data_IF_374717531501
#
_entry.id   IF_374717531501
#
_cell.length_a   1.000
_cell.length_b   1.000
_cell.length_c   1.000
_cell.angle_alpha   90.00
_cell.angle_beta   90.00
_cell.angle_gamma   90.00
#
_symmetry.space_group_name_H-M   'P 1'
#
loop_
_entity.id
_entity.type
_entity.pdbx_description
1 polymer ?
#
# COMPACT_ATOMS: atom_id res chain seq x y z
N UNK A 1 -45.62 10.65 47.71
CA UNK A 1 -46.39 10.80 45.98
C UNK A 1 -45.68 11.87 45.41
N UNK A 2 -45.54 11.86 44.73
CA UNK A 2 -44.04 11.53 43.90
C UNK A 2 -43.40 12.72 43.08
N UNK A 3 -42.16 11.83 43.39
CA UNK A 3 -40.75 12.30 42.68
C UNK A 3 -41.02 12.33 41.45
N UNK A 4 -40.18 12.97 40.90
CA UNK A 4 -40.06 13.26 39.32
C UNK A 4 -38.80 13.09 38.95
N UNK A 5 -38.27 12.12 38.90
CA UNK A 5 -36.84 11.67 38.43
C UNK A 5 -36.91 11.96 37.21
N UNK A 6 -36.16 12.94 36.30
CA UNK A 6 -35.67 13.15 35.21
C UNK A 6 -34.86 12.98 34.62
N UNK A 7 -34.86 11.55 34.02
CA UNK A 7 -33.25 11.34 34.00
C UNK A 7 -32.78 11.27 32.32
N UNK A 8 -32.20 12.08 32.42
CA UNK A 8 -31.26 12.72 30.68
C UNK A 8 -30.66 11.43 30.13
N UNK A 9 -30.88 10.62 29.35
CA UNK A 9 -30.18 9.65 29.00
C UNK A 9 -29.07 10.55 27.82
N UNK A 10 -28.26 10.56 28.19
CA UNK A 10 -27.12 11.40 27.22
C UNK A 10 -26.97 10.46 26.25
N UNK A 11 -27.54 10.58 25.29
CA UNK A 11 -26.80 9.98 23.83
C UNK A 11 -25.84 10.07 23.07
N UNK A 12 -24.71 9.54 23.18
CA UNK A 12 -23.44 9.03 23.00
C UNK A 12 -23.60 9.05 21.65
N UNK A 13 -23.35 10.55 20.78
CA UNK A 13 -23.31 10.04 19.21
C UNK A 13 -21.70 9.92 19.17
N UNK A 14 -20.95 8.24 18.75
CA UNK A 14 -20.34 8.04 18.25
C UNK A 14 -19.94 8.62 17.05
N UNK A 15 -19.59 9.46 16.72
CA UNK A 15 -19.20 10.09 15.68
C UNK A 15 -18.39 8.51 14.84
N UNK A 16 -18.97 8.23 14.00
CA UNK A 16 -17.80 7.27 13.25
C UNK A 16 -17.11 8.27 12.31
N UNK A 17 -15.64 8.01 12.26
CA UNK A 17 -14.37 8.80 11.82
C UNK A 17 -14.21 7.97 10.79
N UNK A 18 -15.15 8.81 9.29
CA UNK A 18 -15.04 8.14 8.22
C UNK A 18 -13.54 8.48 7.69
N UNK A 19 -12.51 7.23 7.69
CA UNK A 19 -11.12 7.60 7.16
C UNK A 19 -11.19 7.65 5.94
N UNK A 20 -11.39 8.91 4.55
CA UNK A 20 -10.97 9.28 3.86
C UNK A 20 -10.20 9.05 3.50
N UNK A 21 -9.11 8.42 2.00
CA UNK A 21 -8.11 8.17 1.66
C UNK A 21 -7.62 9.39 1.49
N UNK A 22 -5.93 9.43 1.80
CA UNK A 22 -5.21 10.70 1.72
C UNK A 22 -4.38 10.64 0.18
N UNK A 23 -3.84 11.47 -0.37
CA UNK A 23 -3.35 11.64 -1.34
C UNK A 23 -2.85 12.92 -1.69
N UNK A 24 -1.21 12.94 -2.26
CA UNK A 24 -0.34 14.30 -2.88
C UNK A 24 -0.26 14.45 -4.25
N UNK A 25 -1.11 15.58 -4.30
CA UNK A 25 -1.34 15.78 -5.42
C UNK A 25 -0.24 17.16 -6.35
N UNK A 26 0.33 16.81 -7.35
CA UNK A 26 1.31 17.23 -7.95
C UNK A 26 1.62 17.29 -9.30
N UNK A 27 0.23 18.27 -9.93
CA UNK A 27 -0.04 17.89 -10.98
C UNK A 27 1.44 18.14 -12.52
N UNK A 28 2.11 19.60 -11.54
CA UNK A 28 3.49 19.74 -12.36
C UNK A 28 4.29 18.82 -12.58
N UNK A 29 4.13 17.93 -11.35
CA UNK A 29 5.72 17.02 -11.39
C UNK A 29 5.59 15.77 -12.28
N UNK A 30 6.62 14.92 -12.31
CA UNK A 30 6.69 13.38 -12.87
C UNK A 30 5.59 12.32 -12.36
N UNK A 31 5.60 12.66 -11.32
CA UNK A 31 4.72 12.26 -10.15
C UNK A 31 3.51 12.69 -9.59
N UNK A 32 2.39 12.56 -10.67
CA UNK A 32 1.02 14.07 -10.89
C UNK A 32 0.32 13.27 -9.38
N UNK A 33 0.50 11.82 -9.03
CA UNK A 33 -0.51 11.89 -7.45
C UNK A 33 -0.14 10.78 -7.10
N UNK A 34 0.05 10.51 -5.35
CA UNK A 34 0.56 9.23 -5.07
C UNK A 34 -1.03 9.32 -3.92
N UNK A 35 -1.51 8.31 -4.04
CA UNK A 35 -2.57 8.53 -3.32
C UNK A 35 -2.53 6.91 -2.23
N UNK A 36 -2.95 7.04 -1.17
CA UNK A 36 -3.01 5.85 0.12
C UNK A 36 -4.53 5.96 1.01
N UNK A 37 -4.67 4.27 1.04
CA UNK A 37 -5.74 4.21 1.71
C UNK A 37 -5.64 4.07 3.18
N UNK A 38 -6.38 4.56 3.90
CA UNK A 38 -6.92 4.28 5.50
C UNK A 38 -6.24 2.53 5.97
N UNK A 39 -6.22 1.87 5.22
CA UNK A 39 -5.95 0.31 5.33
C UNK A 39 -4.77 -0.23 4.42
N UNK A 40 -3.83 0.36 4.06
CA UNK A 40 -2.69 0.33 2.66
C UNK A 40 -2.71 -0.28 1.87
N UNK A 41 -3.75 0.45 0.90
CA UNK A 41 -3.60 0.63 -0.63
C UNK A 41 -2.81 1.60 -0.86
N UNK A 42 -2.42 1.32 -1.81
CA UNK A 42 -1.50 2.69 -2.69
C UNK A 42 -1.77 3.01 -4.30
N UNK A 43 -1.77 3.72 -4.67
CA UNK A 43 -1.92 4.00 -6.12
C UNK A 43 -0.73 5.43 -6.61
N UNK A 44 0.13 5.29 -7.68
CA UNK A 44 0.68 6.19 -8.41
C UNK A 44 0.56 6.35 -9.35
N UNK A 45 0.43 7.50 -10.27
CA UNK A 45 0.36 8.85 -11.47
C UNK A 45 1.14 9.28 -11.83
N UNK A 46 1.64 9.01 -12.78
CA UNK A 46 2.89 9.57 -13.78
C UNK A 46 2.19 10.25 -14.94
N UNK A 47 2.78 11.49 -14.99
CA UNK A 47 2.67 12.52 -16.39
C UNK A 47 2.44 12.62 -17.64
N UNK A 48 3.77 11.36 -17.94
CA UNK A 48 3.73 10.51 -19.23
C UNK A 48 3.10 9.54 -19.41
N UNK A 49 2.32 8.65 -18.68
CA UNK A 49 1.44 7.94 -18.73
C UNK A 49 -0.66 8.48 -19.14
N UNK A 50 -0.34 9.88 -18.62
CA UNK A 50 -1.94 10.45 -19.51
C UNK A 50 -3.10 10.25 -18.17
N UNK A 51 -4.20 10.61 -18.44
CA UNK A 51 -5.29 11.18 -17.25
C UNK A 51 -5.56 9.53 -16.87
N UNK A 52 -5.74 8.54 -17.59
CA UNK A 52 -5.99 7.01 -17.71
C UNK A 52 -4.76 6.25 -16.95
N UNK A 53 -3.72 6.90 -17.33
CA UNK A 53 -2.16 5.92 -17.06
C UNK A 53 -1.72 5.86 -15.51
N UNK A 54 -1.46 4.46 -15.07
CA UNK A 54 -1.08 4.91 -13.38
C UNK A 54 -0.12 3.84 -13.27
N UNK A 55 0.66 4.27 -12.47
CA UNK A 55 1.57 3.15 -12.15
C UNK A 55 1.01 2.54 -10.94
N UNK A 56 0.50 1.19 -10.81
CA UNK A 56 0.05 0.50 -9.76
C UNK A 56 -1.57 1.70 -9.63
N UNK A 57 -2.42 2.13 -10.61
CA UNK A 57 -4.13 1.88 -10.31
C UNK A 57 -5.03 0.89 -11.25
N UNK A 58 -5.21 0.61 -10.92
CA UNK A 58 -6.68 0.00 -11.30
C UNK A 58 -8.32 0.16 -11.48
N UNK A 59 -8.95 0.51 -12.45
CA UNK A 59 -10.32 1.58 -12.48
C UNK A 59 -11.15 0.36 -11.97
N UNK A 60 -10.82 -0.27 -10.91
CA UNK A 60 -11.67 -0.98 -10.17
C UNK A 60 -12.76 -0.66 -9.56
N UNK A 61 -14.15 -1.23 -9.07
CA UNK A 61 -15.27 -1.03 -8.22
C UNK A 61 -14.91 -0.44 -7.07
N UNK A 62 -13.68 -0.63 -6.39
CA UNK A 62 -13.24 -0.02 -4.85
C UNK A 62 -12.30 1.00 -4.66
N UNK A 63 -12.12 1.62 -6.11
CA UNK A 63 -10.72 2.85 -6.30
C UNK A 63 -9.77 2.47 -7.12
N UNK A 64 -9.06 3.43 -7.33
CA UNK A 64 -7.79 3.29 -7.99
C UNK A 64 -6.66 2.91 -7.82
N UNK A 65 -6.91 2.08 -6.85
CA UNK A 65 -5.43 0.91 -6.15
C UNK A 65 -5.39 -0.10 -6.57
N UNK A 66 -4.08 -0.57 -7.07
CA UNK A 66 -3.20 -1.67 -7.28
C UNK A 66 -2.04 -2.17 -6.39
N UNK A 67 -1.68 -1.33 -5.64
CA UNK A 67 -0.17 -1.84 -4.67
C UNK A 67 -0.95 -1.50 -3.35
N UNK A 68 -0.20 -2.63 -2.51
CA UNK A 68 -0.68 -2.35 -0.98
C UNK A 68 0.38 -3.04 0.21
N UNK A 69 0.24 -2.80 1.36
CA UNK A 69 1.14 -3.90 2.44
C UNK A 69 -0.12 -4.94 3.05
N UNK A 70 1.00 -5.87 2.90
CA UNK A 70 0.39 -6.95 3.23
C UNK A 70 0.73 -7.38 4.50
N UNK A 71 0.34 -8.79 5.89
CA UNK A 71 1.29 -9.22 6.74
C UNK A 71 0.34 -10.18 7.42
N UNK A 72 1.63 -11.34 7.09
CA UNK A 72 0.90 -12.31 7.90
C UNK A 72 1.73 -12.38 9.54
N UNK A 73 0.47 -12.76 10.60
CA UNK A 73 1.03 -12.71 11.68
C UNK A 73 1.39 -14.26 12.18
N UNK A 74 1.34 -15.65 11.56
CA UNK A 74 1.54 -17.00 11.72
C UNK A 74 -0.15 -17.60 11.90
N UNK A 75 -1.54 -16.81 11.82
CA UNK A 75 -2.45 -17.43 11.99
C UNK A 75 -3.35 -16.90 10.38
N UNK A 76 -3.30 -15.35 10.72
CA UNK A 76 -3.96 -14.94 9.66
C UNK A 76 -3.48 -13.55 8.61
N UNK A 77 -3.55 -14.05 7.25
CA UNK A 77 -3.19 -13.04 6.84
C UNK A 77 -4.15 -11.66 6.31
N UNK A 78 -3.06 -10.44 6.53
CA UNK A 78 -4.47 -9.44 6.52
C UNK A 78 -3.93 -8.73 5.13
N UNK A 79 -4.19 -7.32 4.73
CA UNK A 79 -4.55 -7.07 3.22
C UNK A 79 -5.53 -5.75 3.28
N UNK A 80 -5.16 -5.03 2.81
CA UNK A 80 -6.45 -3.48 1.75
C UNK A 80 -7.10 -4.74 0.87
N UNK A 81 -8.27 -3.99 0.65
CA UNK A 81 -9.35 -4.22 -0.36
C UNK A 81 -8.29 -4.26 -1.55
N UNK A 82 -8.29 -5.12 -2.36
CA UNK A 82 -7.97 -4.66 -4.24
C UNK A 82 -8.97 -5.87 -4.50
N UNK A 83 -9.41 -5.17 -5.95
CA UNK A 83 -10.33 -6.35 -6.56
C UNK A 83 -10.60 -7.19 -6.98
N UNK A 84 -10.91 -8.30 -7.94
CA UNK A 84 -10.76 -9.75 -8.29
C UNK A 84 -9.55 -10.36 -8.07
N UNK A 85 -9.12 -11.84 -7.53
CA UNK A 85 -8.19 -12.67 -7.88
C UNK A 85 -6.76 -12.12 -6.72
N UNK A 86 -7.44 -11.76 -5.67
CA UNK A 86 -6.78 -11.48 -4.09
C UNK A 86 -7.04 -12.66 -3.22
N UNK A 87 -6.19 -12.90 -2.35
CA UNK A 87 -5.84 -13.99 -1.38
C UNK A 87 -7.32 -13.40 -0.46
N UNK A 88 -7.99 -14.92 0.10
CA UNK A 88 -8.59 -14.78 1.05
C UNK A 88 -8.00 -14.26 2.26
N UNK A 89 -8.46 -12.94 2.64
CA UNK A 89 -7.48 -11.82 4.17
C UNK A 89 -8.40 -11.67 5.01
N UNK A 90 -8.06 -10.87 6.22
CA UNK A 90 -8.82 -10.31 7.05
C UNK A 90 -8.53 -8.59 6.81
N UNK A 91 -9.62 -7.97 7.03
CA UNK A 91 -9.20 -6.60 6.79
C UNK A 91 -8.34 -5.54 8.06
N UNK A 92 -7.61 -5.33 7.95
CA UNK A 92 -6.80 -4.30 8.78
C UNK A 92 -7.55 -3.29 9.80
N UNK A 93 -7.46 -3.53 11.10
CA UNK A 93 -8.25 -2.16 11.90
C UNK A 93 -7.38 -1.08 11.82
N UNK A 94 -7.59 -0.04 11.10
CA UNK A 94 -7.49 1.57 11.14
C UNK A 94 -7.37 2.43 12.55
N UNK A 95 -6.33 2.84 12.62
CA UNK A 95 -6.17 3.57 13.98
C UNK A 95 -6.61 4.44 14.09
N UNK A 96 -6.87 5.44 12.72
CA UNK A 96 -7.44 6.42 12.79
C UNK A 96 -7.55 7.03 11.70
N UNK A 97 -7.70 8.63 11.74
CA UNK A 97 -7.51 9.43 9.88
C UNK A 97 -5.75 9.13 9.74
N UNK A 98 -5.70 9.34 8.43
CA UNK A 98 -4.26 9.14 7.83
C UNK A 98 -3.55 11.11 8.05
N UNK A 99 -2.45 11.03 8.58
CA UNK A 99 -1.62 12.15 8.53
C UNK A 99 -1.30 12.62 7.70
N UNK A 100 -1.36 14.03 6.91
CA UNK A 100 -0.83 14.38 5.73
C UNK A 100 0.14 15.29 6.53
N UNK A 101 1.29 15.81 6.32
CA UNK A 101 2.53 17.20 6.74
C UNK A 101 3.09 17.30 5.25
N UNK A 102 3.68 18.23 5.69
CA UNK A 102 5.26 18.51 4.36
C UNK A 102 4.91 19.87 3.66
N UNK A 103 6.00 20.22 3.07
CA UNK A 103 5.98 21.14 1.99
C UNK A 103 6.27 20.68 0.49
N UNK A 104 6.94 19.56 0.38
CA UNK A 104 7.09 18.86 -0.67
C UNK A 104 8.88 19.34 -0.96
N UNK A 105 9.83 19.71 -0.25
CA UNK A 105 10.82 19.94 -0.34
C UNK A 105 11.84 18.74 0.23
N UNK A 106 13.21 18.89 -0.24
CA UNK A 106 13.79 17.74 0.19
C UNK A 106 14.10 17.24 1.70
N UNK A 107 14.19 18.65 2.55
CA UNK A 107 13.95 18.97 3.86
C UNK A 107 12.72 18.87 4.85
N UNK A 108 11.52 18.76 3.69
CA UNK A 108 10.05 18.56 4.26
C UNK A 108 9.01 18.21 3.23
N UNK A 109 9.58 16.56 2.70
CA UNK A 109 8.72 15.86 1.94
C UNK A 109 6.99 16.37 2.13
N UNK A 110 6.20 15.96 1.43
CA UNK A 110 5.01 15.49 1.72
C UNK A 110 4.92 13.92 2.10
N UNK A 111 4.30 13.86 3.15
CA UNK A 111 3.97 12.81 3.69
C UNK A 111 2.38 12.33 3.70
N UNK A 112 2.07 10.96 3.76
CA UNK A 112 1.24 10.14 4.23
C UNK A 112 1.19 9.44 5.14
N UNK A 113 0.96 9.80 6.75
CA UNK A 113 1.19 8.46 7.97
C UNK A 113 -0.31 7.45 7.94
N UNK A 114 -0.14 6.02 7.51
CA UNK A 114 -0.87 5.18 8.09
C UNK A 114 -0.63 4.27 8.67
N UNK A 115 -1.74 4.53 9.82
CA UNK A 115 -1.28 3.19 11.20
C UNK A 115 -2.70 2.32 10.94
N UNK A 116 -2.12 1.49 11.38
CA UNK A 116 -3.47 0.09 11.17
C UNK A 116 -2.48 -1.40 12.07
N UNK A 117 -3.74 -2.10 12.78
CA UNK A 117 -3.65 -3.11 13.21
C UNK A 117 -4.06 -4.50 12.78
N UNK A 118 -3.28 -5.70 13.35
CA UNK A 118 -4.32 -6.83 13.73
C UNK A 118 -5.42 -6.60 14.23
N UNK A 119 -6.64 -7.66 14.04
CA UNK A 119 -7.84 -7.55 14.74
C UNK A 119 -7.01 -7.56 16.78
N UNK A 120 -6.27 -8.40 16.86
CA UNK A 120 -6.05 -8.32 18.64
C UNK A 120 -5.48 -6.93 19.00
N UNK A 121 -5.98 -5.99 19.87
CA UNK A 121 -5.06 -5.27 20.64
C UNK A 121 -3.64 -5.35 21.10
N UNK A 122 -3.39 -6.56 21.33
CA UNK A 122 -1.92 -6.81 21.41
C UNK A 122 -1.39 -7.40 20.73
N UNK A 123 -1.86 -7.45 19.30
CA UNK A 123 -1.36 -8.11 17.75
C UNK A 123 -0.60 -7.41 17.67
N UNK A 124 -0.20 -7.11 16.14
CA UNK A 124 0.71 -6.63 15.44
C UNK A 124 0.58 -5.14 14.67
N UNK A 125 0.90 -3.97 15.15
CA UNK A 125 0.74 -2.90 14.08
C UNK A 125 1.42 -2.28 13.37
N UNK A 126 1.51 -1.83 12.19
CA UNK A 126 2.01 -1.07 11.16
C UNK A 126 1.57 0.79 11.13
N UNK A 127 2.92 0.80 11.23
CA UNK A 127 2.97 2.28 11.00
C UNK A 127 3.56 2.49 9.76
N UNK A 128 2.94 2.85 8.71
CA UNK A 128 3.29 3.01 7.04
C UNK A 128 3.35 4.58 6.87
N UNK A 129 4.76 4.68 6.54
CA UNK A 129 5.03 6.61 6.17
C UNK A 129 5.56 6.59 4.63
N UNK A 130 4.70 7.09 3.38
CA UNK A 130 4.90 7.21 2.51
C UNK A 130 5.46 8.75 2.39
N UNK A 131 6.51 9.09 1.74
CA UNK A 131 7.10 10.67 1.27
C UNK A 131 7.27 10.77 -0.21
N UNK A 132 7.54 12.20 -0.45
CA UNK A 132 7.27 12.73 -1.74
C UNK A 132 7.84 14.00 -1.45
N UNK A 133 8.74 14.11 -2.19
CA UNK A 133 9.75 15.41 -2.53
C UNK A 133 9.32 15.34 -4.33
N UNK A 134 9.04 17.17 -4.26
CA UNK A 134 8.64 17.27 -5.51
C UNK A 134 9.28 17.08 -6.70
N UNK A 135 8.99 16.72 -7.94
CA UNK A 135 10.23 17.02 -8.85
C UNK A 135 10.86 15.27 -8.97
N UNK A 136 10.54 14.32 -7.86
CA UNK A 136 11.23 13.05 -8.36
C UNK A 136 10.38 12.04 -8.50
N UNK A 137 10.95 11.00 -9.18
CA UNK A 137 10.14 9.85 -9.74
C UNK A 137 10.25 9.08 -9.00
N UNK A 138 10.16 9.00 -7.37
CA UNK A 138 9.89 7.69 -6.36
C UNK A 138 9.35 8.92 -5.45
N UNK A 139 8.32 7.63 -4.86
CA UNK A 139 7.62 7.77 -3.42
C UNK A 139 8.47 6.76 -2.70
N UNK A 140 8.85 7.30 -1.44
CA UNK A 140 9.50 6.68 -0.38
C UNK A 140 8.10 5.94 0.41
N UNK A 141 8.38 4.80 0.48
CA UNK A 141 7.93 4.14 1.87
C UNK A 141 8.49 3.30 2.79
N UNK A 142 8.29 3.95 3.94
CA UNK A 142 8.82 2.95 5.06
C UNK A 142 7.55 2.35 6.41
N UNK A 143 7.82 0.93 6.26
CA UNK A 143 6.86 0.20 6.73
C UNK A 143 7.90 -0.08 8.29
N UNK A 144 7.28 0.28 9.27
CA UNK A 144 7.20 -0.11 10.41
C UNK A 144 6.43 -1.09 11.19
N UNK A 145 6.63 -2.29 11.88
CA UNK A 145 5.86 -3.45 12.07
C UNK A 145 6.13 -3.45 13.86
N UNK A 146 5.47 -3.45 14.45
CA UNK A 146 5.29 -3.42 16.41
C UNK A 146 4.88 -4.52 16.41
N UNK A 147 5.49 -5.41 17.90
CA UNK A 147 4.05 -6.41 18.41
C UNK A 147 4.04 -5.29 19.73
N UNK A 148 2.68 -5.67 19.94
CA UNK A 148 2.16 -4.81 21.02
C UNK A 148 1.88 -6.09 22.23
N UNK A 149 1.84 -7.11 21.72
CA UNK A 149 2.00 -7.94 22.88
C UNK A 149 2.92 -7.94 23.83
N UNK A 150 3.01 -9.29 24.90
CA UNK A 150 3.99 -9.34 25.78
C UNK A 150 5.20 -10.83 24.74
N UNK A 151 4.16 -11.34 24.42
CA UNK A 151 5.42 -12.51 23.64
C UNK A 151 6.10 -12.41 22.73
N UNK A 152 6.71 -13.22 21.77
CA UNK A 152 7.14 -13.37 20.71
C UNK A 152 6.80 -13.98 19.66
N UNK A 153 6.34 -13.12 18.87
CA UNK A 153 5.51 -12.70 17.27
C UNK A 153 6.16 -13.16 16.07
N UNK A 154 5.95 -13.92 14.94
CA UNK A 154 6.58 -14.48 13.82
C UNK A 154 6.19 -13.51 13.00
N UNK A 155 5.98 -12.59 12.18
CA UNK A 155 5.36 -12.34 11.05
C UNK A 155 6.02 -12.14 9.62
N UNK A 156 4.82 -11.71 8.14
CA UNK A 156 5.71 -12.30 7.20
C UNK A 156 5.27 -10.81 6.88
N UNK A 157 5.70 -9.85 6.08
CA UNK A 157 5.94 -8.74 5.74
C UNK A 157 5.84 -8.73 4.14
N UNK A 158 4.53 -8.30 3.09
CA UNK A 158 5.17 -8.13 1.80
C UNK A 158 4.44 -6.45 1.46
N UNK A 159 4.85 -6.48 0.66
CA UNK A 159 4.82 -4.67 -0.36
C UNK A 159 4.82 -5.23 -1.70
N UNK A 160 3.19 -4.76 -2.32
CA UNK A 160 3.03 -6.00 -3.84
C UNK A 160 2.02 -4.99 -4.39
N UNK A 161 2.45 -4.95 -5.77
CA UNK A 161 1.64 -3.93 -7.12
C UNK A 161 1.86 -5.11 -7.85
N UNK A 162 0.19 -4.46 -8.70
CA UNK A 162 -0.09 -4.88 -10.17
C UNK A 162 0.46 -3.78 -10.99
N UNK A 163 1.15 -3.63 -11.96
CA UNK A 163 1.73 -3.06 -12.62
C UNK A 163 1.31 -2.80 -13.96
N UNK A 164 0.28 -1.45 -13.97
CA UNK A 164 -0.57 -1.90 -15.34
C UNK A 164 0.50 -0.96 -16.32
N UNK A 165 1.06 -1.88 -17.25
CA UNK A 165 1.74 -0.90 -18.43
C UNK A 165 1.32 -1.63 -19.04
N UNK A 166 1.15 -1.08 -20.89
CA UNK A 166 0.33 -1.15 -21.75
C UNK A 166 0.63 -2.55 -22.13
N UNK A 167 -0.57 -3.63 -22.07
CA UNK A 167 -0.46 -4.82 -22.55
C UNK A 167 0.24 -6.15 -23.06
N UNK A 168 1.79 -5.22 -23.43
CA UNK A 168 2.53 -6.32 -23.73
C UNK A 168 4.16 -6.02 -22.70
N UNK A 169 3.70 -5.38 -21.69
CA UNK A 169 5.00 -5.39 -20.97
C UNK A 169 5.90 -6.28 -20.08
N UNK A 170 6.71 -6.36 -20.10
CA UNK A 170 7.26 -7.37 -19.04
C UNK A 170 7.88 -6.87 -17.80
N UNK A 171 8.95 -8.09 -17.30
CA UNK A 171 9.40 -7.95 -15.98
C UNK A 171 10.77 -7.63 -16.08
N UNK A 172 11.14 -7.63 -15.26
CA UNK A 172 12.52 -7.30 -14.30
C UNK A 172 13.23 -7.14 -12.90
N UNK A 173 14.25 -8.00 -12.33
CA UNK A 173 14.98 -7.50 -10.97
C UNK A 173 16.10 -7.28 -11.05
N UNK A 174 16.41 -6.27 -9.85
CA UNK A 174 17.49 -5.86 -10.04
C UNK A 174 18.10 -6.29 -8.62
N UNK A 175 19.14 -5.57 -8.23
CA UNK A 175 20.01 -5.27 -6.97
C UNK A 175 18.89 -5.24 -5.91
N UNK A 176 19.51 -6.01 -4.62
CA UNK A 176 18.73 -5.92 -3.06
C UNK A 176 17.68 -6.58 -3.41
N UNK A 177 17.51 -7.08 -4.14
CA UNK A 177 15.30 -7.87 -4.78
C UNK A 177 14.74 -6.97 -5.07
N UNK A 178 15.32 -5.62 -5.80
CA UNK A 178 13.88 -5.16 -6.54
C UNK A 178 13.21 -6.13 -7.53
N UNK A 179 12.32 -5.36 -8.07
CA UNK A 179 11.50 -5.99 -9.09
C UNK A 179 10.46 -4.70 -9.86
N UNK A 180 10.38 -4.64 -11.40
CA UNK A 180 10.12 -3.73 -11.94
C UNK A 180 9.30 -4.71 -13.13
N UNK A 181 8.57 -3.70 -13.16
CA UNK A 181 7.04 -4.08 -14.30
C UNK A 181 7.75 -2.95 -15.66
N UNK A 182 8.36 -3.71 -16.70
CA UNK A 182 9.16 -2.83 -18.11
C UNK A 182 8.21 -2.73 -19.20
N UNK A 183 7.87 -1.53 -19.65
CA UNK A 183 7.48 -0.99 -20.51
C UNK A 183 7.94 -1.71 -22.07
N UNK A 184 7.26 -2.22 -23.20
CA UNK A 184 7.95 -2.65 -24.73
C UNK A 184 8.45 -1.79 -24.91
N UNK A 185 9.90 -1.97 -25.20
CA UNK A 185 10.95 -0.82 -25.85
C UNK A 185 10.29 0.42 -26.79
N UNK A 186 10.69 1.84 -26.70
CA UNK A 186 9.93 2.55 -27.60
C UNK A 186 8.51 2.43 -27.85
N UNK A 187 7.94 2.17 -26.59
CA UNK A 187 6.30 1.68 -27.10
C UNK A 187 5.26 2.19 -25.51
N UNK A 188 6.17 2.41 -24.74
CA UNK A 188 5.54 2.46 -23.08
C UNK A 188 5.54 4.57 -22.66
N UNK A 189 5.07 4.71 -22.06
CA UNK A 189 5.60 6.27 -21.79
C UNK A 189 6.13 6.16 -20.02
N UNK A 190 5.64 4.99 -19.81
CA UNK A 190 6.41 4.96 -18.88
C UNK A 190 7.73 3.31 -18.85
N UNK A 191 8.66 3.41 -19.31
CA UNK A 191 9.80 2.21 -19.41
C UNK A 191 9.62 1.77 -18.16
N UNK A 192 10.13 2.09 -17.02
CA UNK A 192 10.17 0.82 -16.11
C UNK A 192 9.17 1.52 -14.59
N UNK A 193 8.89 0.42 -14.09
CA UNK A 193 7.70 0.89 -12.70
C UNK A 193 8.30 -0.04 -11.55
N UNK A 194 8.98 0.60 -10.14
CA UNK A 194 9.93 -0.56 -9.79
C UNK A 194 9.59 -0.50 -8.24
N UNK A 195 9.78 -1.77 -7.75
CA UNK A 195 9.78 -1.06 -6.75
C UNK A 195 10.84 -1.69 -5.50
N UNK A 196 11.83 -0.97 -5.76
CA UNK A 196 13.61 -0.63 -4.70
C UNK A 196 13.07 -0.87 -3.08
N UNK A 197 14.21 -2.18 -2.96
CA UNK A 197 13.96 -2.19 -1.52
C UNK A 197 15.04 -1.29 -0.76
N UNK A 198 14.67 -0.70 0.39
CA UNK A 198 15.41 0.46 0.89
C UNK A 198 16.20 -0.73 1.79
N UNK A 199 15.59 -1.75 2.94
CA UNK A 199 16.25 -2.52 3.52
C UNK A 199 16.66 -3.84 3.02
N UNK A 200 17.35 -4.10 3.61
CA UNK A 200 18.36 -5.18 2.92
C UNK A 200 18.24 -6.73 3.05
N UNK A 201 17.75 -7.84 2.42
CA UNK A 201 17.50 -9.30 2.32
C UNK A 201 15.47 -9.62 2.08
N UNK A 202 15.61 -8.44 1.33
CA UNK A 202 13.89 -8.56 0.98
C UNK A 202 14.29 -9.77 -0.11
N UNK A 203 13.15 -10.84 0.18
CA UNK A 203 12.82 -11.84 -0.71
C UNK A 203 11.70 -10.89 -1.80
N UNK A 204 11.67 -11.55 -2.85
CA UNK A 204 10.78 -11.10 -4.29
C UNK A 204 10.56 -12.22 -4.96
N UNK A 205 9.52 -11.57 -5.61
CA UNK A 205 9.28 -12.23 -6.89
C UNK A 205 7.75 -10.76 -7.74
N UNK A 206 8.90 -11.01 -8.97
CA UNK A 206 8.30 -10.66 -9.92
C UNK A 206 7.84 -11.66 -11.04
N UNK A 207 6.22 -11.81 -11.67
CA UNK A 207 5.45 -12.11 -12.02
C UNK A 207 3.95 -11.73 -12.67
N UNK A 208 3.08 -12.40 -13.39
CA UNK A 208 1.40 -12.01 -13.50
C UNK A 208 0.97 -11.77 -11.92
N UNK A 209 -0.23 -11.03 -12.08
CA UNK A 209 -0.52 -10.72 -10.76
C UNK A 209 -1.25 -11.66 -10.05
N UNK A 210 -1.80 -12.41 -10.80
CA UNK A 210 -2.37 -13.76 -9.92
C UNK A 210 -1.48 -14.58 -9.76
N UNK A 211 0.17 -14.61 -10.01
CA UNK A 211 1.22 -15.46 -9.24
C UNK A 211 1.32 -14.66 -8.43
N UNK A 212 1.77 -13.16 -8.38
CA UNK A 212 2.16 -12.70 -7.04
C UNK A 212 1.02 -12.44 -5.57
N UNK A 213 -0.40 -12.64 -6.77
CA UNK A 213 -1.30 -13.17 -5.35
C UNK A 213 -1.71 -14.35 -4.85
N UNK A 214 -1.28 -14.85 -5.55
CA UNK A 214 -1.02 -16.58 -5.13
C UNK A 214 -0.02 -16.62 -4.02
N UNK A 215 1.21 -16.00 -4.45
CA UNK A 215 2.23 -16.50 -3.53
C UNK A 215 2.09 -15.75 -1.85
N UNK A 216 1.56 -14.89 -2.18
CA UNK A 216 0.96 -13.86 -0.79
C UNK A 216 -0.08 -14.87 -0.43
N UNK A 217 -1.08 -14.95 -0.72
CA UNK A 217 -1.88 -16.09 -0.26
C UNK A 217 -1.73 -17.43 -0.07
N UNK A 218 -0.26 -18.02 -0.24
CA UNK A 218 0.37 -18.88 0.36
C UNK A 218 1.30 -18.70 1.64
N UNK A 219 1.22 -17.59 2.11
CA UNK A 219 1.63 -17.00 2.80
C UNK A 219 3.25 -17.78 3.88
N UNK A 220 3.99 -17.85 2.77
CA UNK A 220 5.39 -17.91 2.72
C UNK A 220 6.29 -17.20 1.83
N UNK A 221 7.57 -17.07 2.62
CA UNK A 221 8.57 -16.14 1.89
C UNK A 221 7.98 -16.55 0.76
N UNK A 222 8.92 -15.04 -0.14
CA UNK A 222 8.79 -14.90 -1.59
C UNK A 222 9.99 -16.27 -2.50
N UNK A 223 9.50 -16.70 -3.48
CA UNK A 223 10.74 -17.42 -4.29
C UNK A 223 12.15 -16.91 -4.71
N UNK A 224 12.28 -15.71 -4.58
CA UNK A 224 13.36 -15.02 -5.51
C UNK A 224 13.65 -15.11 -6.85
N UNK A 225 12.42 -14.90 -7.65
CA UNK A 225 12.26 -15.41 -9.15
C UNK A 225 12.14 -14.48 -9.72
N UNK A 226 12.12 -14.18 -11.36
CA UNK A 226 11.80 -13.35 -12.36
C UNK A 226 11.24 -14.28 -13.03
N UNK A 227 9.53 -14.12 -13.23
CA UNK A 227 8.68 -14.62 -14.48
C UNK A 227 8.87 -14.08 -16.05
N UNK A 228 9.89 -12.79 -15.76
CA UNK A 228 10.67 -12.06 -17.06
C UNK A 228 10.78 -13.36 -18.22
N UNK A 229 9.52 -12.88 -19.13
CA UNK A 229 10.09 -13.43 -20.30
C UNK A 229 11.06 -13.43 -20.64
N UNK A 230 12.26 -14.08 -21.39
CA UNK A 230 13.69 -13.51 -21.83
C UNK A 230 13.34 -13.38 -23.26
#
# INVERSE_FOLDING_TARGET
MLALCCGLASLLLLSAVSSAPAAVWNPTGPLTQFSASSTLNCSVFHSAAGENSSAFAYQHRDGPYACGTFLYDGTKLYGPALGEGFPTRSTFQSLGAQVTAGSGTLNDPYTITTRVRTDSTEGLRIDQVDSYVEGQESVRTDITVRNLGSGVASATLWHAGDCFQARDGGGSTGAGGAVACTGPAGGSPLETVEFFPVSTGSAYIEALYSGVWSAIGARQPLPNTCGCIV
#
